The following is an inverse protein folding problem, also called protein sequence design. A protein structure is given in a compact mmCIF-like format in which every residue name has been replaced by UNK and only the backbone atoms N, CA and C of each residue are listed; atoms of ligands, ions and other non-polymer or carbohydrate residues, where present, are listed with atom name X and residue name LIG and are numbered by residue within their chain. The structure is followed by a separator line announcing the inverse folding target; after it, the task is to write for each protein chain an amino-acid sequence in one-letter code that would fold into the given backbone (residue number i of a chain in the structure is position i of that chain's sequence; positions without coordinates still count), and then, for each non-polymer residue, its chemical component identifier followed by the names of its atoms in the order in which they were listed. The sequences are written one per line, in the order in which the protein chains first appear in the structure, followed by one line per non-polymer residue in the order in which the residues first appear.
data_IF_706930713005
#
_entry.id   IF_706930713005
#
_cell.length_a   1.000
_cell.length_b   1.000
_cell.length_c   1.000
_cell.angle_alpha   90.00
_cell.angle_beta   90.00
_cell.angle_gamma   90.00
#
_symmetry.space_group_name_H-M   'P 1'
#
loop_
_entity.id
_entity.type
_entity.pdbx_description
1 polymer ?
#
# COMPACT_ATOMS: atom_id res chain seq x y z
N UNK A 1 -19.39 -9.09 -39.45
CA UNK A 1 -20.31 -8.77 -37.83
C UNK A 1 -19.25 -7.97 -36.87
N UNK A 2 -19.54 -6.68 -36.88
CA UNK A 2 -18.89 -5.69 -36.14
C UNK A 2 -18.84 -5.83 -34.20
N UNK A 3 -18.08 -6.51 -33.28
CA UNK A 3 -17.92 -7.04 -32.27
C UNK A 3 -18.54 -5.63 -31.26
N UNK A 4 -19.46 -6.11 -30.88
CA UNK A 4 -20.32 -4.81 -30.05
C UNK A 4 -18.91 -3.48 -29.18
N UNK A 5 -19.14 -2.71 -29.50
CA UNK A 5 -18.02 -1.81 -28.32
C UNK A 5 -17.88 -2.00 -27.01
N UNK A 6 -17.12 -2.52 -26.23
CA UNK A 6 -17.21 -3.04 -24.68
C UNK A 6 -16.79 -1.33 -23.89
N UNK A 7 -17.43 -1.40 -22.94
CA UNK A 7 -17.31 0.15 -22.24
C UNK A 7 -15.82 0.31 -21.91
N UNK A 8 -15.62 1.55 -21.99
CA UNK A 8 -13.90 2.00 -21.70
C UNK A 8 -13.67 1.03 -20.85
N UNK A 9 -14.58 1.08 -19.32
CA UNK A 9 -13.56 0.54 -17.93
C UNK A 9 -13.20 -0.69 -18.37
N UNK A 10 -13.93 -1.61 -19.20
CA UNK A 10 -13.77 -2.95 -19.16
C UNK A 10 -12.47 -3.39 -20.14
N UNK A 11 -12.11 -2.18 -20.94
CA UNK A 11 -11.44 -2.83 -21.75
C UNK A 11 -10.08 -2.45 -21.10
N UNK A 12 -10.17 -1.06 -19.74
CA UNK A 12 -9.15 -0.83 -19.20
C UNK A 12 -8.79 -2.13 -18.03
N UNK A 13 -9.52 -2.23 -17.81
CA UNK A 13 -9.77 -3.93 -16.52
C UNK A 13 -8.79 -5.04 -17.36
N UNK A 14 -9.17 -5.21 -18.13
CA UNK A 14 -8.34 -6.28 -19.29
C UNK A 14 -7.34 -5.92 -19.56
N UNK A 15 -6.70 -4.70 -19.67
CA UNK A 15 -5.37 -4.14 -20.02
C UNK A 15 -4.57 -4.32 -19.03
N UNK A 16 -5.33 -4.27 -17.56
CA UNK A 16 -4.66 -4.16 -16.30
C UNK A 16 -4.35 -5.35 -16.07
N UNK A 17 -4.54 -6.13 -15.80
CA UNK A 17 -5.41 -7.37 -15.75
C UNK A 17 -4.52 -8.57 -16.71
N UNK A 18 -4.14 -7.90 -17.89
CA UNK A 18 -3.03 -8.71 -18.64
C UNK A 18 -1.69 -8.04 -18.76
N UNK A 19 -1.32 -6.61 -18.30
CA UNK A 19 -0.57 -6.15 -17.78
C UNK A 19 0.09 -6.62 -16.91
N UNK A 20 -0.53 -7.38 -15.80
CA UNK A 20 0.04 -7.83 -14.27
C UNK A 20 0.37 -9.25 -14.61
N UNK A 21 -0.49 -9.73 -15.34
CA UNK A 21 -0.05 -11.42 -16.01
C UNK A 21 1.29 -11.79 -16.17
N UNK A 22 1.60 -10.46 -17.49
CA UNK A 22 2.92 -10.84 -18.06
C UNK A 22 3.72 -9.90 -17.14
N UNK A 23 3.58 -9.20 -16.29
CA UNK A 23 4.24 -8.54 -14.99
C UNK A 23 4.86 -9.53 -14.42
N UNK A 24 3.67 -10.47 -13.70
CA UNK A 24 4.40 -11.45 -12.90
C UNK A 24 5.15 -13.02 -13.51
N UNK A 25 4.92 -12.89 -14.66
CA UNK A 25 5.71 -14.11 -15.92
C UNK A 25 6.95 -13.76 -16.18
N UNK A 26 7.07 -12.46 -16.62
CA UNK A 26 8.69 -12.24 -17.41
C UNK A 26 9.30 -11.12 -16.55
N UNK A 27 8.45 -10.03 -15.54
CA UNK A 27 9.09 -9.29 -15.08
C UNK A 27 8.83 -8.01 -15.90
N UNK A 28 8.65 -6.94 -15.06
CA UNK A 28 8.15 -5.53 -15.44
C UNK A 28 9.14 -5.08 -16.47
N UNK A 29 10.30 -5.12 -16.52
CA UNK A 29 11.62 -4.99 -17.69
C UNK A 29 11.22 -4.87 -18.79
N UNK A 30 11.12 -6.70 -19.08
CA UNK A 30 11.16 -7.11 -20.63
C UNK A 30 9.54 -6.79 -21.29
N UNK A 31 8.38 -6.69 -20.34
CA UNK A 31 7.35 -6.88 -21.17
C UNK A 31 7.31 -5.01 -21.97
N UNK A 32 6.46 -4.96 -23.00
CA UNK A 32 6.55 -3.93 -23.57
C UNK A 32 4.71 -3.63 -23.69
N UNK A 33 4.67 -2.44 -24.32
CA UNK A 33 2.82 -2.13 -24.38
C UNK A 33 2.84 -3.16 -25.97
N UNK A 34 3.45 -3.38 -26.88
CA UNK A 34 2.77 -3.93 -27.98
C UNK A 34 2.63 -5.33 -27.59
N UNK A 35 3.72 -6.18 -26.20
CA UNK A 35 3.00 -7.41 -26.03
C UNK A 35 1.75 -7.55 -25.27
N UNK A 36 1.46 -6.48 -24.30
CA UNK A 36 0.26 -6.29 -23.45
C UNK A 36 -0.37 -6.42 -24.90
N UNK A 37 -0.98 -5.58 -25.61
CA UNK A 37 -1.51 -5.21 -26.94
C UNK A 37 -2.05 -6.90 -27.93
N UNK A 38 -0.83 -6.99 -28.11
CA UNK A 38 -0.75 -8.42 -28.65
C UNK A 38 -1.19 -9.61 -28.07
N UNK A 39 -1.39 -9.69 -26.94
CA UNK A 39 -1.90 -10.65 -25.51
C UNK A 39 -3.35 -10.40 -25.99
N UNK A 40 -3.44 -8.91 -26.02
CA UNK A 40 -5.29 -8.77 -25.53
C UNK A 40 -5.91 -8.68 -27.24
N UNK A 41 -4.99 -8.56 -28.29
CA UNK A 41 -5.49 -8.63 -29.58
C UNK A 41 -6.19 -7.51 -30.27
N UNK A 42 -5.56 -6.42 -29.70
CA UNK A 42 -5.19 -5.08 -29.94
C UNK A 42 -4.03 -4.33 -30.65
N UNK A 43 -4.65 -3.20 -30.84
CA UNK A 43 -2.85 -1.95 -31.41
C UNK A 43 -2.75 -1.62 -30.26
N UNK A 44 -1.14 -1.42 -30.30
CA UNK A 44 -0.60 -0.65 -29.25
C UNK A 44 -1.29 1.04 -28.97
N UNK A 45 -1.67 1.21 -29.96
CA UNK A 45 -2.65 2.61 -29.84
C UNK A 45 -3.68 2.39 -28.97
N UNK A 46 -4.78 1.06 -29.04
CA UNK A 46 -5.66 1.24 -28.05
C UNK A 46 -5.10 1.52 -26.50
N UNK A 47 -3.73 0.43 -26.25
CA UNK A 47 -3.42 0.62 -24.89
C UNK A 47 -3.20 1.76 -24.19
N UNK A 48 -2.43 2.62 -25.73
CA UNK A 48 -2.02 4.12 -25.35
C UNK A 48 -3.26 4.97 -24.81
N UNK A 49 -4.72 4.94 -25.55
CA UNK A 49 -5.79 5.38 -24.71
C UNK A 49 -5.84 5.64 -23.72
N UNK A 50 -5.99 4.33 -22.74
CA UNK A 50 -6.11 3.91 -21.32
C UNK A 50 -4.91 4.50 -20.62
N UNK A 51 -3.88 3.70 -20.94
CA UNK A 51 -2.31 4.17 -20.52
C UNK A 51 -1.03 4.21 -21.18
N UNK A 52 -0.90 5.79 -21.38
CA UNK A 52 -0.13 6.51 -21.43
C UNK A 52 1.27 5.77 -21.67
N UNK A 53 1.71 5.21 -20.97
CA UNK A 53 2.97 5.15 -20.45
C UNK A 53 3.30 3.28 -19.98
N UNK A 54 4.03 2.44 -20.00
CA UNK A 54 3.95 0.85 -18.62
C UNK A 54 4.50 1.49 -16.99
N UNK A 55 4.93 2.66 -17.08
CA UNK A 55 5.02 2.90 -15.89
C UNK A 55 3.46 3.72 -15.12
N UNK A 56 2.61 3.89 -16.02
CA UNK A 56 1.23 4.37 -15.90
C UNK A 56 0.56 2.93 -15.32
N UNK A 57 1.04 1.93 -16.55
CA UNK A 57 0.26 0.72 -15.81
C UNK A 57 0.53 -0.10 -14.38
N UNK A 58 1.97 0.06 -14.27
CA UNK A 58 3.00 0.02 -12.75
C UNK A 58 1.80 0.53 -11.71
N UNK A 59 2.01 2.17 -11.81
CA UNK A 59 1.31 2.76 -10.86
C UNK A 59 -0.48 2.27 -10.30
N UNK A 60 -0.91 2.03 -11.65
CA UNK A 60 -2.22 1.32 -11.16
C UNK A 60 -2.57 -0.18 -11.06
N UNK A 61 -1.24 -0.89 -11.36
CA UNK A 61 -1.30 -2.29 -10.80
C UNK A 61 -1.02 -2.17 -9.06
N UNK A 62 0.11 -1.18 -8.98
CA UNK A 62 0.29 -0.70 -7.45
C UNK A 62 -0.89 -0.08 -6.60
N UNK A 63 -1.69 0.85 -7.00
CA UNK A 63 -3.25 1.20 -6.24
C UNK A 63 -3.99 -0.05 -6.20
N UNK A 64 -3.94 -0.45 -7.20
CA UNK A 64 -5.17 -2.14 -6.75
C UNK A 64 -4.40 -3.12 -5.97
N UNK A 65 -3.29 -2.64 -5.71
CA UNK A 65 -2.84 -4.31 -4.71
C UNK A 65 -2.38 -3.14 -3.25
N UNK A 66 -2.18 -2.12 -3.26
CA UNK A 66 -2.46 -1.37 -2.08
C UNK A 66 -4.01 -1.08 -1.52
N UNK A 67 -5.24 -0.87 -2.39
CA UNK A 67 -6.28 -1.11 -1.96
C UNK A 67 -6.46 -2.40 -1.57
N UNK A 68 -5.89 -3.73 -2.17
CA UNK A 68 -6.65 -4.51 -1.51
C UNK A 68 -5.94 -5.09 -0.19
N UNK A 69 -4.84 -4.54 -0.45
CA UNK A 69 -3.73 -4.82 1.02
C UNK A 69 -4.43 -4.28 2.05
N UNK A 70 -4.80 -3.04 2.23
CA UNK A 70 -5.54 -2.26 3.21
C UNK A 70 -7.32 -2.62 3.49
N UNK A 71 -7.94 -2.63 2.62
CA UNK A 71 -9.34 -3.32 2.60
C UNK A 71 -8.69 -4.74 3.46
N UNK A 72 -7.84 -5.25 4.15
CA UNK A 72 -7.83 -6.70 4.93
C UNK A 72 -7.61 -6.31 6.01
N UNK A 73 -7.08 -4.96 5.86
CA UNK A 73 -7.01 -4.21 7.44
C UNK A 73 -8.16 -3.76 7.94
N UNK A 74 -9.73 -3.24 7.25
CA UNK A 74 -10.53 -3.22 7.25
C UNK A 74 -11.98 -4.13 9.00
N UNK A 75 -11.34 -5.35 8.73
CA UNK A 75 -11.43 -6.36 9.20
C UNK A 75 -11.15 -6.87 10.67
N UNK A 76 -10.18 -5.59 11.38
CA UNK A 76 -9.68 -5.64 12.60
C UNK A 76 -10.76 -5.08 13.17
N UNK A 77 -11.08 -6.20 14.74
CA UNK A 77 -12.25 -6.27 15.30
C UNK A 77 -11.82 -5.18 16.33
N UNK A 78 -12.94 -4.28 16.27
CA UNK A 78 -12.52 -2.64 16.66
C UNK A 78 -12.68 -3.16 18.45
N UNK A 79 -13.13 -3.92 18.86
CA UNK A 79 -13.35 -4.30 20.49
C UNK A 79 -11.79 -4.22 21.17
N UNK A 80 -10.65 -4.85 20.28
CA UNK A 80 -9.28 -4.54 20.61
C UNK A 80 -9.25 -3.60 20.99
N UNK A 81 -8.21 -3.01 22.09
CA UNK A 81 -8.04 -1.35 22.59
C UNK A 81 -7.29 -1.22 21.90
N UNK A 82 -7.24 -0.04 21.11
CA UNK A 82 -6.44 0.92 20.70
C UNK A 82 -4.81 0.60 20.30
N UNK A 83 -4.41 0.19 21.50
CA UNK A 83 -2.84 0.21 21.37
C UNK A 83 -2.49 -0.63 21.06
N UNK A 84 -3.20 -2.23 21.17
CA UNK A 84 -2.91 -2.97 20.41
C UNK A 84 -3.47 -3.44 19.01
N UNK A 85 -4.01 -2.38 18.45
CA UNK A 85 -4.77 -2.39 17.08
C UNK A 85 -3.61 -1.57 16.56
N UNK A 86 -2.56 -1.02 17.27
CA UNK A 86 -1.97 -0.29 16.50
C UNK A 86 -0.85 -0.91 16.46
N UNK A 87 -0.59 -2.19 16.84
CA UNK A 87 0.63 -3.44 16.69
C UNK A 87 -0.01 -4.15 15.59
N UNK A 88 -1.01 -4.27 16.11
CA UNK A 88 -1.78 -5.64 14.79
C UNK A 88 -1.62 -5.11 13.71
N UNK A 89 -2.06 -3.58 13.06
CA UNK A 89 -1.91 -2.88 12.29
C UNK A 89 -0.78 -2.50 11.61
N UNK A 90 0.35 -2.34 12.18
CA UNK A 90 1.55 -2.00 12.26
C UNK A 90 2.58 -3.48 11.36
N UNK A 91 2.27 -4.80 12.33
CA UNK A 91 2.56 -6.36 12.01
C UNK A 91 2.26 -6.51 10.68
N UNK A 92 0.70 -6.45 10.03
CA UNK A 92 -0.03 -6.95 9.32
C UNK A 92 0.88 -6.06 8.04
N UNK A 93 0.21 -4.59 7.97
CA UNK A 93 1.29 -4.04 7.10
C UNK A 93 2.85 -4.32 6.67
N UNK A 94 3.21 -4.47 7.68
CA UNK A 94 4.97 -5.52 7.21
C UNK A 94 4.74 -6.88 6.60
N UNK A 95 4.47 -7.55 7.87
CA UNK A 95 4.30 -8.79 7.01
C UNK A 95 3.40 -8.86 5.17
N UNK A 96 2.74 -7.84 5.20
CA UNK A 96 2.01 -8.42 3.76
C UNK A 96 3.22 -7.88 2.89
N UNK A 97 3.94 -6.76 3.24
CA UNK A 97 5.01 -5.96 2.31
C UNK A 97 6.27 -7.54 1.80
N UNK A 98 6.66 -8.10 3.61
CA UNK A 98 7.47 -8.90 3.17
C UNK A 98 7.03 -10.61 2.48
N UNK A 99 5.64 -10.55 2.45
CA UNK A 99 4.84 -11.50 1.80
C UNK A 99 5.16 -11.22 0.42
N UNK A 100 4.56 -9.76 0.11
CA UNK A 100 4.92 -9.65 -1.48
C UNK A 100 6.92 -9.87 -2.07
N UNK A 101 7.53 -9.33 -0.59
CA UNK A 101 8.86 -9.70 -1.53
C UNK A 101 9.42 -10.99 -1.38
N UNK A 102 8.73 -11.77 -0.74
CA UNK A 102 9.43 -13.33 -1.41
C UNK A 102 8.22 -14.36 -1.86
N UNK A 103 6.47 -13.83 -2.10
CA UNK A 103 6.00 -14.34 -3.25
C UNK A 103 5.69 -13.82 -4.24
N UNK A 104 5.55 -12.84 -4.61
CA UNK A 104 4.81 -12.02 -5.60
C UNK A 104 6.32 -10.82 -5.79
N UNK A 105 7.47 -10.99 -6.33
CA UNK A 105 8.72 -10.63 -6.59
C UNK A 105 8.43 -9.34 -7.50
N UNK A 106 7.16 -9.52 -8.35
CA UNK A 106 7.14 -8.69 -9.46
C UNK A 106 6.57 -7.67 -8.86
N UNK A 107 5.44 -7.83 -7.84
CA UNK A 107 4.59 -6.55 -7.59
C UNK A 107 5.57 -5.89 -6.53
N UNK A 108 6.30 -6.42 -5.72
CA UNK A 108 7.65 -5.82 -4.70
C UNK A 108 8.18 -4.74 -6.01
N UNK A 109 8.45 -5.44 -6.52
CA UNK A 109 9.69 -4.47 -7.47
C UNK A 109 8.63 -3.20 -8.59
N UNK A 110 7.48 -3.63 -8.71
CA UNK A 110 6.44 -2.27 -8.94
C UNK A 110 6.56 -1.39 -7.54
N UNK A 111 6.01 -1.55 -6.66
CA UNK A 111 5.87 -1.05 -5.12
C UNK A 111 7.20 -0.49 -4.83
N UNK A 112 8.47 -0.75 -5.24
CA UNK A 112 9.34 0.18 -4.90
C UNK A 112 9.76 0.98 -5.73
N UNK A 113 9.73 1.22 -7.64
CA UNK A 113 9.54 1.96 -8.15
C UNK A 113 8.53 2.87 -8.07
N UNK A 114 7.43 2.56 -7.37
CA UNK A 114 6.39 3.98 -7.01
C UNK A 114 6.08 4.28 -5.97
N UNK A 115 6.47 3.45 -5.13
CA UNK A 115 6.73 3.84 -3.50
C UNK A 115 6.52 5.47 -2.95
N UNK A 116 7.57 6.62 -3.82
CA UNK A 116 7.73 7.86 -3.57
C UNK A 116 6.43 8.66 -4.06
N UNK A 117 6.52 9.37 -2.93
CA UNK A 117 5.44 10.57 -2.95
C UNK A 117 5.03 11.30 -4.19
N UNK A 118 6.04 10.89 -5.10
CA UNK A 118 5.94 11.50 -6.68
C UNK A 118 4.97 10.94 -7.35
N UNK A 119 4.86 9.81 -7.28
CA UNK A 119 3.82 8.42 -7.75
C UNK A 119 2.71 8.78 -6.99
N UNK A 120 1.30 8.58 -8.12
CA UNK A 120 -0.20 9.05 -7.08
C UNK A 120 -0.05 7.43 -6.70
N UNK A 121 0.55 6.48 -6.70
CA UNK A 121 0.46 5.25 -5.79
C UNK A 121 1.12 5.07 -4.26
N UNK A 122 2.10 6.04 -4.16
CA UNK A 122 2.91 6.66 -2.88
C UNK A 122 2.02 7.10 -2.13
N UNK A 123 1.36 8.19 -2.98
CA UNK A 123 0.41 9.45 -2.29
C UNK A 123 -0.91 8.09 -1.61
N UNK A 124 -1.52 7.59 -2.01
CA UNK A 124 -2.52 6.70 -2.05
C UNK A 124 -1.99 5.96 -0.88
N UNK A 125 -1.05 5.58 -0.82
CA UNK A 125 -0.69 4.20 0.44
C UNK A 125 -0.35 5.35 1.72
N UNK A 126 0.43 6.60 1.30
CA UNK A 126 0.16 7.50 2.59
C UNK A 126 -0.98 7.99 3.42
N UNK A 127 -1.48 8.04 2.19
CA UNK A 127 -2.71 9.13 3.13
C UNK A 127 -4.02 7.54 3.71
N UNK A 128 -3.51 6.42 2.73
CA UNK A 128 -4.90 5.25 3.65
C UNK A 128 -3.74 4.80 5.00
N UNK A 129 -2.32 4.81 5.09
CA UNK A 129 -2.17 4.39 6.07
C UNK A 129 -2.59 6.05 7.66
N UNK A 130 -2.27 7.11 7.10
CA UNK A 130 -2.73 7.96 7.85
C UNK A 130 -4.17 8.23 8.23
N UNK A 131 -5.02 7.61 7.37
CA UNK A 131 -7.01 7.92 7.56
C UNK A 131 -6.64 6.67 9.18
N UNK A 132 -5.91 5.26 8.40
CA UNK A 132 -6.34 3.75 9.77
C UNK A 132 -5.63 4.35 10.76
N UNK A 133 -4.29 4.74 10.80
CA UNK A 133 -3.86 5.50 12.35
C UNK A 133 -4.73 6.28 12.83
N UNK A 134 -5.41 7.34 12.02
CA UNK A 134 -6.50 8.44 12.79
C UNK A 134 -7.16 7.53 13.25
N UNK A 135 -8.01 7.01 12.52
CA UNK A 135 -9.98 6.06 13.27
C UNK A 135 -8.81 5.18 14.39
N UNK A 136 -7.50 4.77 14.86
CA UNK A 136 -6.97 4.10 15.73
C UNK A 136 -6.73 5.32 16.91
N UNK A 137 -6.20 6.42 16.69
CA UNK A 137 -5.89 7.38 17.87
C UNK A 137 -6.94 8.05 18.16
N UNK A 138 -7.63 8.11 17.11
CA UNK A 138 -9.95 8.80 17.59
C UNK A 138 -9.98 7.85 18.51
N UNK A 139 -10.07 6.49 17.84
CA UNK A 139 -10.77 5.36 19.18
C UNK A 139 -10.06 5.47 20.44
N UNK A 140 -9.20 6.25 20.18
CA UNK A 140 -7.79 5.93 21.59
C UNK A 140 -8.16 6.89 22.46
N UNK A 141 -8.75 8.10 21.96
CA UNK A 141 -8.75 9.51 22.36
C UNK A 141 -10.59 9.31 23.18
N UNK A 142 -11.28 8.47 22.47
CA UNK A 142 -12.76 8.67 22.70
C UNK A 142 -12.86 7.44 24.26
N UNK A 143 -11.89 6.43 24.18
CA UNK A 143 -11.70 5.59 25.01
C UNK A 143 -10.88 6.51 26.35
N UNK A 144 -10.09 7.67 26.79
CA UNK A 144 -10.01 8.41 27.42
C UNK A 144 -8.20 7.47 27.50
N UNK A 145 -7.88 6.81 26.68
CA UNK A 145 -6.59 5.80 26.47
C UNK A 145 -5.26 6.68 26.43
N UNK A 146 -5.55 7.83 25.17
CA UNK A 146 -4.75 8.80 24.62
C UNK A 146 -5.06 10.29 24.68
N UNK A 147 -4.10 10.65 24.99
CA UNK A 147 -4.10 12.62 24.97
C UNK A 147 -3.64 13.45 24.29
N UNK A 148 -4.03 13.32 23.28
CA UNK A 148 -3.75 13.84 22.06
C UNK A 148 -5.19 14.96 21.61
N UNK A 149 -4.81 16.24 21.12
CA UNK A 149 -5.65 17.37 21.01
C UNK A 149 -5.84 17.33 19.16
N UNK A 150 -5.37 16.33 19.00
CA UNK A 150 -5.52 16.86 17.09
C UNK A 150 -4.82 15.06 16.88
N UNK A 151 -5.81 14.34 16.79
CA UNK A 151 -6.03 12.63 15.88
C UNK A 151 -5.16 13.22 14.66
N UNK A 152 -5.36 13.88 13.91
CA UNK A 152 -4.93 13.80 12.59
C UNK A 152 -3.56 14.18 12.28
N UNK A 153 -3.30 15.17 12.92
CA UNK A 153 -1.71 15.47 13.33
C UNK A 153 -0.78 14.27 14.11
N UNK A 154 -1.24 13.72 14.81
CA UNK A 154 -0.83 12.75 15.56
C UNK A 154 -0.57 11.37 14.63
N UNK A 155 -1.95 11.16 13.98
CA UNK A 155 -1.26 10.21 13.12
C UNK A 155 -0.52 9.95 11.83
N UNK A 156 -0.80 11.24 11.22
CA UNK A 156 0.43 12.06 10.38
C UNK A 156 2.13 11.44 11.14
N UNK A 157 2.28 11.43 12.53
CA UNK A 157 3.73 11.54 13.08
C UNK A 157 3.29 9.88 13.28
N UNK A 158 2.80 9.44 13.73
CA UNK A 158 2.38 7.39 13.72
C UNK A 158 3.17 7.32 12.06
N UNK A 159 2.46 7.78 11.38
CA UNK A 159 2.97 6.96 10.03
C UNK A 159 4.26 7.51 9.66
N UNK A 160 4.67 8.64 10.14
CA UNK A 160 5.97 8.99 9.71
C UNK A 160 6.90 7.89 10.39
N UNK A 161 6.72 7.88 11.91
CA UNK A 161 7.78 6.88 12.54
C UNK A 161 7.42 5.68 12.67
N UNK A 162 6.67 4.89 11.94
CA UNK A 162 6.67 3.44 11.10
C UNK A 162 7.37 3.34 10.04
N UNK A 163 7.61 4.53 9.30
CA UNK A 163 8.61 4.56 8.20
C UNK A 163 9.51 3.34 8.32
N UNK A 164 10.35 3.31 9.31
CA UNK A 164 11.40 2.19 9.03
C UNK A 164 10.99 0.77 9.33
N UNK A 165 9.89 0.11 8.91
CA UNK A 165 8.81 -0.86 9.22
C UNK A 165 7.87 -1.37 8.52
N UNK A 166 7.62 -0.03 7.83
CA UNK A 166 6.10 0.06 6.41
C UNK A 166 6.64 0.17 4.91
N UNK A 167 7.30 0.87 5.17
CA UNK A 167 8.15 1.24 3.98
C UNK A 167 9.37 0.30 3.03
N UNK A 168 8.69 0.02 1.52
CA UNK A 168 9.19 -1.33 1.47
C UNK A 168 10.68 -1.62 1.12
N UNK A 169 11.29 -0.78 0.48
CA UNK A 169 12.80 -0.35 0.41
C UNK A 169 13.58 -0.56 2.06
N UNK A 170 13.04 -0.10 2.97
CA UNK A 170 13.61 -0.46 4.20
C UNK A 170 13.61 -2.19 4.79
N UNK A 171 12.39 -2.05 4.29
CA UNK A 171 12.25 -3.92 4.51
C UNK A 171 13.12 -4.80 4.03
N UNK A 172 13.31 -4.53 2.65
CA UNK A 172 14.16 -4.97 1.76
C UNK A 172 15.44 -5.31 2.50
N UNK A 173 16.37 -4.58 3.02
CA UNK A 173 17.05 -4.51 3.67
C UNK A 173 17.50 -4.97 5.39
N UNK A 174 16.52 -5.07 5.67
CA UNK A 174 16.40 -5.74 7.12
C UNK A 174 16.06 -7.32 7.45
N UNK A 175 16.76 -7.56 8.56
CA UNK A 175 16.28 -9.34 8.60
C UNK A 175 14.86 -9.24 9.50
N UNK A 176 14.05 -10.97 8.80
CA UNK A 176 12.88 -10.71 9.46
C UNK A 176 13.15 -10.79 10.68
N UNK A 177 13.44 -11.36 11.92
CA UNK A 177 13.70 -10.89 13.12
C UNK A 177 13.83 -9.81 13.75
N UNK A 178 14.93 -9.04 13.25
CA UNK A 178 14.91 -7.52 13.86
C UNK A 178 13.74 -6.95 13.44
N UNK A 179 13.22 -7.45 12.37
CA UNK A 179 11.64 -6.27 11.66
C UNK A 179 10.54 -6.44 13.16
N UNK A 180 10.30 -7.79 13.83
CA UNK A 180 9.53 -7.58 14.42
C UNK A 180 9.74 -7.06 15.61
N UNK A 181 10.78 -7.13 16.10
CA UNK A 181 11.36 -6.62 17.69
C UNK A 181 11.01 -5.01 17.24
N UNK A 182 11.67 -4.51 16.09
CA UNK A 182 11.45 -2.93 15.45
C UNK A 182 10.13 -2.58 15.91
N UNK A 183 9.14 -3.34 15.44
CA UNK A 183 7.74 -2.77 15.02
C UNK A 183 7.09 -2.99 16.82
N UNK A 184 7.49 -3.60 17.11
CA UNK A 184 7.38 -3.70 18.54
C UNK A 184 7.45 -2.42 19.70
N UNK A 185 8.83 -2.06 19.35
CA UNK A 185 9.87 -1.15 19.99
C UNK A 185 9.07 -0.06 19.50
N UNK A 186 9.06 0.68 18.34
CA UNK A 186 8.42 1.50 17.77
C UNK A 186 6.72 1.65 18.11
N UNK A 187 5.62 0.63 18.21
CA UNK A 187 4.99 1.09 19.10
C UNK A 187 4.54 1.21 20.08
N UNK A 188 5.25 0.78 20.90
CA UNK A 188 5.42 0.91 22.78
C UNK A 188 5.44 2.18 22.76
N UNK A 189 6.79 2.98 22.38
CA UNK A 189 6.90 4.35 21.87
C UNK A 189 6.00 5.20 21.49
N UNK A 190 4.88 4.72 20.26
CA UNK A 190 4.36 5.60 20.00
C UNK A 190 3.12 5.69 20.91
N UNK A 191 2.65 4.59 21.63
CA UNK A 191 2.11 4.14 22.47
C UNK A 191 1.95 5.21 23.63
N UNK A 192 3.15 4.91 24.32
CA UNK A 192 3.60 5.78 25.53
C UNK A 192 3.55 7.48 24.92
N UNK A 193 4.17 8.01 23.72
CA UNK A 193 3.81 9.28 23.53
C UNK A 193 2.19 9.74 23.19
N UNK A 194 1.55 8.71 22.82
CA UNK A 194 -0.09 8.95 23.05
C UNK A 194 -0.91 9.48 24.11
N UNK A 195 -0.17 8.24 25.28
CA UNK A 195 -0.83 8.32 26.34
C UNK A 195 -0.41 9.57 27.34
N UNK A 196 0.75 9.89 26.67
CA UNK A 196 1.48 11.03 27.73
C UNK A 196 1.45 12.63 26.97
N UNK A 197 0.59 13.75 27.38
CA UNK A 197 0.23 14.74 26.63
C UNK A 197 2.11 15.45 26.54
N UNK A 198 2.60 15.38 25.74
CA UNK A 198 3.55 16.17 25.18
C UNK A 198 3.91 17.58 25.54
N UNK A 199 5.09 17.83 26.84
CA UNK A 199 4.71 18.96 26.98
C UNK A 199 5.15 19.78 25.60
N UNK A 200 3.97 21.03 25.78
CA UNK A 200 3.68 22.38 25.29
C UNK A 200 5.04 23.53 25.47
#
# INVERSE_FOLDING_TARGET
MRKPRRKAEETREDILGTAEELFRAQGFAKVSIADIASALGMSPANVFKHFHTKTALAVAITERHISRMTERLANLDETVPPQERLLRVAQRLMESHLNDLHQNPYIFEMVLMTADTDFPSGRLYKQLLEEKFESIVRAGVEAGIYCCSDPSRSAKAVTAALVGVLHPALLKRTGCGELDERCELLVDLINTALQNPLAK
#
